data_IF_158319967839
#
_entry.id   IF_158319967839
#
_cell.length_a   1.000
_cell.length_b   1.000
_cell.length_c   1.000
_cell.angle_alpha   90.00
_cell.angle_beta   90.00
_cell.angle_gamma   90.00
#
_symmetry.space_group_name_H-M   'P 1'
#
loop_
_entity.id
_entity.type
_entity.pdbx_description
1 polymer ?
#
# COMPACT_ATOMS: atom_id res chain seq x y z
N UNK A 1 -26.31 -1.88 8.21
CA UNK A 1 -25.80 -0.57 7.66
C UNK A 1 -25.48 -0.60 6.45
N UNK A 2 -25.50 1.17 5.72
CA UNK A 2 -24.97 1.00 4.68
C UNK A 2 -23.55 2.14 4.58
N UNK A 3 -23.04 1.95 4.01
CA UNK A 3 -21.64 2.72 3.47
C UNK A 3 -22.20 3.38 1.97
N UNK A 4 -22.10 4.65 1.89
CA UNK A 4 -21.80 5.26 0.34
C UNK A 4 -20.68 5.86 -0.01
N UNK A 5 -19.87 5.01 -0.47
CA UNK A 5 -18.36 5.59 -0.91
C UNK A 5 -18.44 6.50 -2.04
N UNK A 6 -18.75 7.76 -1.94
CA UNK A 6 -18.70 8.52 -2.97
C UNK A 6 -18.18 8.78 -3.92
N UNK A 7 -16.87 8.81 -3.51
CA UNK A 7 -15.40 9.19 -4.61
C UNK A 7 -14.86 7.87 -5.46
N UNK A 8 -15.33 6.89 -4.92
CA UNK A 8 -15.67 5.64 -5.87
C UNK A 8 -16.57 5.07 -6.16
N UNK A 9 -17.77 5.85 -6.28
CA UNK A 9 -19.52 5.55 -6.67
C UNK A 9 -19.51 3.75 -6.42
N UNK A 10 -19.28 2.98 -5.09
CA UNK A 10 -19.74 2.06 -4.48
C UNK A 10 -20.79 2.37 -3.69
N UNK A 11 -21.54 1.18 -3.41
CA UNK A 11 -22.20 1.29 -1.95
C UNK A 11 -22.11 -0.29 -1.55
N UNK A 12 -22.02 0.04 -0.21
CA UNK A 12 -21.94 -1.27 0.48
C UNK A 12 -22.98 -1.36 1.78
N UNK A 13 -23.81 -2.63 1.46
CA UNK A 13 -24.60 -2.92 2.22
C UNK A 13 -24.41 -3.80 3.53
N UNK A 14 -23.93 -3.51 4.51
CA UNK A 14 -24.04 -4.37 5.61
C UNK A 14 -25.16 -5.04 6.61
N UNK A 15 -25.91 -5.90 6.26
CA UNK A 15 -26.83 -6.81 6.51
C UNK A 15 -26.56 -7.08 8.06
N UNK A 16 -27.12 -7.25 9.06
CA UNK A 16 -27.78 -7.75 10.58
C UNK A 16 -28.46 -8.92 10.14
N UNK A 17 -29.42 -8.29 9.67
CA UNK A 17 -30.62 -9.16 9.26
C UNK A 17 -30.56 -10.68 8.63
N UNK A 18 -31.25 -11.37 8.92
CA UNK A 18 -31.07 -13.18 8.32
C UNK A 18 -31.53 -12.55 6.88
N UNK A 19 -31.78 -11.80 6.15
CA UNK A 19 -32.26 -11.74 4.64
C UNK A 19 -30.58 -12.14 3.95
N UNK A 20 -30.36 -13.13 3.52
CA UNK A 20 -29.67 -13.34 2.54
C UNK A 20 -29.86 -12.73 1.63
N UNK A 21 -28.50 -12.91 0.90
CA UNK A 21 -27.74 -12.29 -0.51
C UNK A 21 -28.74 -12.40 -1.38
N UNK A 22 -29.81 -13.45 -1.76
CA UNK A 22 -30.90 -13.85 -3.20
C UNK A 22 -32.10 -13.32 -2.88
N UNK A 23 -31.88 -12.52 -1.25
CA UNK A 23 -33.33 -11.84 -1.50
C UNK A 23 -33.03 -10.65 -1.33
N UNK A 24 -31.72 -9.63 -1.46
CA UNK A 24 -31.42 -8.74 -1.58
C UNK A 24 -31.09 -8.51 -2.72
N UNK A 25 -30.71 -9.18 -3.74
CA UNK A 25 -30.35 -9.23 -5.13
C UNK A 25 -31.97 -9.12 -5.86
N UNK A 26 -32.78 -10.20 -5.53
CA UNK A 26 -33.84 -10.05 -5.87
C UNK A 26 -34.80 -9.02 -6.33
N UNK A 27 -35.04 -8.30 -4.77
CA UNK A 27 -35.05 -6.74 -4.39
C UNK A 27 -34.72 -5.91 -5.33
N UNK A 28 -33.32 -5.89 -5.53
CA UNK A 28 -32.78 -4.84 -6.29
C UNK A 28 -32.91 -5.04 -7.89
N UNK A 29 -32.78 -6.12 -8.66
CA UNK A 29 -33.31 -6.68 -9.58
C UNK A 29 -35.01 -6.12 -10.22
N UNK A 30 -35.50 -5.95 -9.27
CA UNK A 30 -36.87 -5.97 -9.77
C UNK A 30 -36.92 -4.21 -9.52
N UNK A 31 -36.57 -3.42 -8.15
CA UNK A 31 -36.20 -1.96 -8.26
C UNK A 31 -35.43 -1.66 -9.40
N UNK A 32 -34.75 -1.77 -10.19
CA UNK A 32 -33.50 -1.78 -11.82
C UNK A 32 -34.37 -1.80 -12.47
N UNK A 33 -35.47 -2.68 -12.59
CA UNK A 33 -36.58 -2.78 -13.97
C UNK A 33 -37.81 -1.12 -13.60
N UNK A 34 -37.86 -0.79 -12.73
CA UNK A 34 -38.90 0.26 -12.03
C UNK A 34 -38.10 1.06 -12.11
N UNK A 35 -36.70 1.26 -12.24
CA UNK A 35 -35.57 2.61 -12.40
C UNK A 35 -35.13 2.97 -13.50
N UNK A 36 -35.23 1.64 -14.48
CA UNK A 36 -33.75 1.98 -15.40
C UNK A 36 -32.86 2.30 -14.88
N UNK A 37 -31.85 1.46 -13.72
CA UNK A 37 -30.48 1.41 -13.29
C UNK A 37 -29.98 0.48 -13.86
N UNK A 38 -28.97 0.26 -13.99
CA UNK A 38 -28.27 -0.82 -14.10
C UNK A 38 -26.93 -1.00 -12.73
N UNK A 39 -27.44 -2.20 -11.94
CA UNK A 39 -26.49 -2.39 -10.93
C UNK A 39 -25.83 -3.39 -10.91
N UNK A 40 -24.85 -3.97 -10.29
CA UNK A 40 -23.88 -4.74 -9.84
C UNK A 40 -24.09 -5.03 -8.35
N UNK A 41 -24.50 -6.29 -7.82
CA UNK A 41 -23.95 -6.96 -6.67
C UNK A 41 -23.66 -8.34 -6.37
N UNK A 42 -22.53 -8.33 -5.52
CA UNK A 42 -21.80 -9.19 -4.56
C UNK A 42 -21.57 -9.30 -3.37
N UNK A 43 -21.52 -10.66 -3.18
CA UNK A 43 -21.11 -10.95 -1.67
C UNK A 43 -19.40 -10.25 -1.92
N UNK A 44 -19.37 -10.41 -0.47
CA UNK A 44 -17.99 -9.87 0.26
C UNK A 44 -16.85 -11.11 0.30
N UNK A 45 -15.90 -10.55 -0.27
CA UNK A 45 -15.01 -11.65 -0.34
C UNK A 45 -13.42 -11.16 0.61
N UNK A 46 -12.93 -12.04 1.15
CA UNK A 46 -11.62 -12.32 1.92
C UNK A 46 -10.20 -11.96 0.88
N UNK A 47 -9.59 -11.13 1.50
CA UNK A 47 -8.13 -10.93 0.66
C UNK A 47 -7.06 -11.16 1.31
N UNK A 48 -5.94 -11.51 0.42
CA UNK A 48 -4.47 -12.54 1.34
C UNK A 48 -3.97 -11.00 0.99
N UNK A 49 -3.38 -11.01 2.21
CA UNK A 49 -1.92 -10.50 2.98
C UNK A 49 -0.74 -10.94 2.20
N UNK A 50 -0.33 -10.08 1.38
CA UNK A 50 0.90 -10.66 0.71
C UNK A 50 2.16 -11.50 1.91
N UNK A 51 2.46 -12.77 1.51
CA UNK A 51 3.18 -13.08 2.67
C UNK A 51 4.54 -12.33 2.98
N UNK A 52 4.87 -12.00 4.49
CA UNK A 52 6.41 -12.00 4.22
C UNK A 52 6.78 -12.90 4.54
N UNK A 53 8.05 -13.28 4.30
CA UNK A 53 9.30 -14.50 4.41
C UNK A 53 9.41 -14.20 5.88
N UNK A 54 10.18 -15.21 5.97
CA UNK A 54 10.98 -15.35 7.71
C UNK A 54 11.73 -14.32 7.97
N UNK A 55 11.41 -13.38 8.85
CA UNK A 55 11.91 -12.12 8.96
C UNK A 55 13.50 -12.41 9.55
N UNK A 56 14.21 -11.50 9.68
CA UNK A 56 15.38 -11.77 9.99
C UNK A 56 15.78 -10.70 10.72
N UNK A 57 15.82 -10.64 12.13
CA UNK A 57 16.30 -9.55 12.59
C UNK A 57 17.96 -8.42 12.09
N UNK A 58 17.52 -7.63 12.00
CA UNK A 58 18.98 -7.03 11.66
C UNK A 58 20.81 -7.62 12.37
N UNK A 59 21.57 -8.15 12.05
CA UNK A 59 22.79 -8.36 12.44
C UNK A 59 23.23 -6.82 12.45
N UNK A 60 24.07 -7.07 13.70
CA UNK A 60 24.42 -5.38 14.77
C UNK A 60 25.47 -5.34 13.69
N UNK A 61 25.81 -5.58 12.57
CA UNK A 61 26.65 -5.18 11.01
C UNK A 61 25.97 -3.89 10.79
N UNK A 62 24.74 -3.67 10.79
CA UNK A 62 24.19 -2.56 9.78
C UNK A 62 24.06 -1.03 10.59
N UNK A 63 25.36 -0.67 10.21
CA UNK A 63 26.51 0.32 11.05
C UNK A 63 26.75 1.53 10.10
N UNK A 64 26.64 2.99 10.26
CA UNK A 64 27.20 3.48 9.59
C UNK A 64 27.02 4.85 8.81
N UNK A 65 25.54 4.22 7.98
CA UNK A 65 24.90 5.23 7.12
C UNK A 65 25.55 4.03 5.97
N UNK A 66 24.93 4.98 4.74
CA UNK A 66 25.19 4.27 3.56
C UNK A 66 26.14 5.53 2.57
N UNK A 67 27.51 5.29 2.62
CA UNK A 67 28.05 6.10 1.19
C UNK A 67 27.16 6.47 0.36
N UNK A 68 27.01 5.23 -0.42
CA UNK A 68 26.18 5.49 -1.89
C UNK A 68 25.27 5.99 -1.98
N UNK A 69 24.74 5.79 -1.16
CA UNK A 69 23.22 6.78 -0.99
C UNK A 69 23.40 8.06 -0.25
N UNK A 70 24.06 8.84 0.12
CA UNK A 70 24.64 9.47 1.11
C UNK A 70 23.82 9.52 2.35
N UNK A 71 23.87 8.79 3.15
CA UNK A 71 22.47 8.60 4.18
C UNK A 71 23.38 8.03 5.58
N UNK A 72 23.53 8.91 6.76
CA UNK A 72 23.27 9.20 8.01
C UNK A 72 22.95 7.61 9.16
N UNK A 73 22.05 6.97 8.62
CA UNK A 73 21.31 6.40 9.62
C UNK A 73 21.59 4.74 9.20
N UNK A 74 21.79 4.69 10.86
CA UNK A 74 23.01 3.10 10.60
C UNK A 74 22.63 1.82 9.93
N UNK A 75 21.06 1.38 9.68
CA UNK A 75 20.53 0.71 8.90
C UNK A 75 20.37 0.84 7.53
N UNK A 76 20.81 2.38 6.94
CA UNK A 76 20.58 2.18 5.18
C UNK A 76 21.77 1.58 5.13
N UNK A 77 22.85 1.31 5.51
CA UNK A 77 24.20 0.27 5.37
C UNK A 77 23.61 -1.16 4.47
N UNK A 78 22.04 -1.28 5.26
CA UNK A 78 21.61 -2.85 4.83
C UNK A 78 20.76 -2.74 3.92
N UNK A 79 20.33 -1.07 3.20
CA UNK A 79 19.36 -1.49 2.38
C UNK A 79 20.38 -1.01 0.65
N UNK A 80 21.16 -2.23 0.68
CA UNK A 80 21.97 -1.79 -0.24
C UNK A 80 20.76 -1.91 -1.67
N UNK A 81 19.61 -2.44 -1.73
CA UNK A 81 18.70 -2.45 -3.07
C UNK A 81 18.27 -0.74 -3.60
N UNK A 82 18.17 0.49 -2.33
CA UNK A 82 18.33 1.56 -2.39
C UNK A 82 19.35 1.79 -3.85
N UNK A 83 20.04 1.46 -3.77
CA UNK A 83 21.65 1.78 -4.67
C UNK A 83 21.15 1.13 -6.14
N UNK A 84 20.33 -0.01 -5.92
CA UNK A 84 19.97 -0.52 -7.72
C UNK A 84 18.94 0.27 -7.82
N UNK A 85 18.05 1.11 -7.21
CA UNK A 85 17.20 1.95 -8.07
C UNK A 85 17.94 3.90 -8.40
N UNK A 86 19.08 3.28 -8.04
CA UNK A 86 20.16 4.58 -7.72
C UNK A 86 19.44 5.79 -7.04
N UNK A 87 18.61 5.38 -5.89
CA UNK A 87 17.81 6.49 -5.08
C UNK A 87 18.87 7.59 -4.41
N UNK A 88 20.33 7.43 -4.06
CA UNK A 88 21.37 8.54 -3.99
C UNK A 88 21.00 9.34 -4.85
N UNK A 89 21.48 9.28 -6.05
CA UNK A 89 21.03 10.37 -7.26
C UNK A 89 20.32 10.83 -7.68
N UNK A 90 18.46 10.17 -7.37
CA UNK A 90 17.47 10.51 -7.37
C UNK A 90 17.18 11.65 -6.87
N UNK A 91 17.54 11.64 -4.91
CA UNK A 91 17.73 12.47 -4.22
C UNK A 91 18.60 13.53 -4.16
N UNK A 92 19.94 13.28 -5.09
CA UNK A 92 20.87 14.64 -5.34
C UNK A 92 20.48 15.18 -6.19
N UNK A 93 19.30 14.84 -7.36
CA UNK A 93 18.98 15.29 -7.85
C UNK A 93 17.28 16.33 -7.96
N UNK A 94 16.69 16.02 -6.93
CA UNK A 94 15.70 16.44 -6.42
C UNK A 94 16.26 17.58 -5.30
N UNK A 95 16.70 18.20 -4.63
CA UNK A 95 17.74 19.24 -4.00
C UNK A 95 18.01 19.81 -5.08
N UNK A 96 18.96 19.28 -5.61
CA UNK A 96 19.45 20.65 -7.06
C UNK A 96 18.70 21.18 -7.37
N UNK A 97 17.32 20.39 -8.24
CA UNK A 97 16.03 20.80 -8.91
C UNK A 97 15.65 22.30 -8.58
N UNK A 98 15.61 22.27 -6.86
CA UNK A 98 15.05 23.75 -6.29
C UNK A 98 13.75 24.35 -6.72
N UNK A 99 13.46 23.30 -7.42
CA UNK A 99 11.36 23.08 -7.15
C UNK A 99 10.91 22.90 -6.17
N UNK A 100 9.79 24.65 -6.03
CA UNK A 100 8.74 24.36 -4.56
C UNK A 100 8.11 23.13 -5.30
N UNK A 101 8.48 21.85 -4.08
CA UNK A 101 7.78 20.34 -4.04
C UNK A 101 6.44 20.92 -3.66
N UNK A 102 5.43 19.82 -4.26
CA UNK A 102 4.34 19.90 -3.54
C UNK A 102 4.02 18.72 -2.40
N UNK A 103 3.33 18.67 -1.07
CA UNK A 103 3.28 18.39 -0.09
C UNK A 103 2.42 16.99 -0.84
N UNK A 104 2.61 15.48 -0.33
CA UNK A 104 1.97 14.41 -1.16
C UNK A 104 1.21 13.39 -0.31
N UNK A 105 0.38 13.12 0.11
CA UNK A 105 -0.22 12.01 0.80
C UNK A 105 -0.10 10.36 0.39
N UNK A 106 0.36 9.78 1.11
CA UNK A 106 0.48 8.50 0.86
C UNK A 106 -0.07 7.55 1.90
N UNK A 107 -1.22 6.70 1.41
CA UNK A 107 -2.37 6.31 2.28
C UNK A 107 -1.18 4.72 2.07
N UNK A 108 -0.68 3.94 2.99
CA UNK A 108 -1.06 2.60 3.02
C UNK A 108 -1.81 2.16 3.59
N UNK A 109 -2.61 1.24 2.62
CA UNK A 109 -3.65 0.38 2.94
C UNK A 109 -3.26 -1.14 3.15
N UNK A 110 -3.50 -1.79 4.65
CA UNK A 110 -2.73 -2.59 5.16
C UNK A 110 -2.94 -3.10 6.76
N UNK A 111 -2.30 -3.59 7.08
CA UNK A 111 -2.07 -4.32 8.70
C UNK A 111 -2.30 -3.48 9.72
N UNK A 112 -1.86 -1.72 9.43
CA UNK A 112 -1.41 -0.81 10.34
C UNK A 112 -0.20 -0.58 10.29
N UNK A 113 0.20 0.38 10.90
CA UNK A 113 1.38 1.13 11.80
C UNK A 113 1.83 0.63 12.95
N UNK A 114 3.10 0.33 13.42
CA UNK A 114 3.40 1.04 14.57
C UNK A 114 3.28 2.78 14.81
N UNK A 115 2.54 2.96 15.63
CA UNK A 115 2.50 4.50 15.80
C UNK A 115 3.40 5.15 16.44
N UNK A 116 4.21 4.29 17.10
CA UNK A 116 5.22 4.66 18.16
C UNK A 116 6.91 4.70 17.28
N UNK A 117 7.16 4.08 16.58
CA UNK A 117 8.15 3.89 15.69
C UNK A 117 8.68 5.01 15.69
N UNK A 118 10.35 4.96 15.96
CA UNK A 118 11.14 6.39 16.03
C UNK A 118 11.01 6.57 14.91
N UNK A 119 11.29 5.55 14.01
CA UNK A 119 11.72 6.42 12.65
C UNK A 119 10.59 6.75 11.61
N UNK A 120 9.12 7.10 12.31
CA UNK A 120 8.04 6.73 11.33
C UNK A 120 6.91 8.28 12.19
N UNK A 121 6.65 8.26 13.56
CA UNK A 121 6.21 8.51 14.02
C UNK A 121 6.35 10.82 13.34
N UNK A 122 7.11 11.34 13.03
CA UNK A 122 7.15 12.40 12.37
C UNK A 122 6.71 12.60 10.89
N UNK A 123 6.50 11.54 10.44
CA UNK A 123 6.18 11.13 8.84
C UNK A 123 4.56 11.00 9.10
N UNK A 124 3.49 10.98 9.66
CA UNK A 124 2.25 10.31 9.90
C UNK A 124 0.75 11.98 9.32
N UNK A 125 0.68 11.58 8.36
CA UNK A 125 -0.84 12.52 8.13
C UNK A 125 -1.68 12.58 9.22
N UNK A 126 -2.09 14.19 9.28
CA UNK A 126 -3.09 13.78 10.19
C UNK A 126 -4.55 14.30 9.60
N UNK A 127 -5.17 13.30 9.70
CA UNK A 127 -7.36 13.75 9.88
C UNK A 127 -7.50 15.54 10.22
N UNK A 128 -7.72 16.41 8.96
CA UNK A 128 -8.68 16.96 9.93
C UNK A 128 -9.49 18.16 10.29
N UNK A 129 -10.14 16.59 10.38
CA UNK A 129 -11.90 16.42 10.67
C UNK A 129 -11.27 15.59 12.73
N UNK A 130 -10.56 15.25 13.25
CA UNK A 130 -9.95 14.54 14.37
C UNK A 130 -8.79 14.78 14.45
N UNK A 131 -7.86 15.04 13.33
CA UNK A 131 -6.30 14.66 14.44
C UNK A 131 -6.17 13.20 14.07
N UNK A 132 -6.15 12.34 13.66
CA UNK A 132 -6.13 10.53 13.68
C UNK A 132 -5.38 10.69 12.48
N UNK A 133 -4.52 9.59 12.39
CA UNK A 133 -3.54 9.46 11.67
C UNK A 133 -4.15 8.64 10.44
N UNK A 134 -5.17 8.47 10.66
CA UNK A 134 -5.81 7.25 10.02
C UNK A 134 -6.87 6.51 10.03
N UNK A 135 -7.40 5.45 9.85
CA UNK A 135 -8.74 4.50 10.21
C UNK A 135 -8.53 2.88 10.08
N UNK A 136 -9.17 2.38 10.88
CA UNK A 136 -9.11 0.91 11.11
C UNK A 136 -10.36 0.57 10.80
N UNK A 137 -10.23 0.35 9.25
CA UNK A 137 -11.89 -0.46 8.99
C UNK A 137 -12.27 -1.85 9.03
N UNK A 138 -11.16 -2.48 10.03
CA UNK A 138 -11.27 -3.94 10.11
C UNK A 138 -12.60 -4.24 11.81
N UNK A 139 -12.09 -2.99 12.94
CA UNK A 139 -12.36 -2.71 13.61
C UNK A 139 -13.41 -1.04 14.10
N UNK A 140 -13.48 -1.17 12.82
CA UNK A 140 -14.09 0.27 12.77
C UNK A 140 -13.93 1.70 14.00
N UNK A 141 -12.36 2.04 14.03
CA UNK A 141 -12.21 2.93 14.65
C UNK A 141 -11.02 3.73 14.33
N UNK A 142 -10.42 4.67 15.03
CA UNK A 142 -9.18 4.79 14.72
C UNK A 142 -7.63 4.54 15.26
N UNK A 143 -7.82 2.89 15.88
CA UNK A 143 -6.51 2.41 16.74
C UNK A 143 -6.31 1.29 15.36
N UNK A 144 -5.17 2.45 14.51
CA UNK A 144 -4.21 1.38 13.53
C UNK A 144 -2.92 0.56 13.97
N UNK A 145 -3.06 0.40 14.99
CA UNK A 145 -1.78 -0.25 15.95
C UNK A 145 -1.75 -1.51 14.60
N UNK A 146 -0.25 -1.77 14.08
CA UNK A 146 0.13 -3.20 13.45
C UNK A 146 0.37 -3.80 14.71
N UNK A 147 -0.11 -5.25 14.56
CA UNK A 147 0.50 -6.74 15.38
C UNK A 147 0.67 -7.65 14.27
N UNK A 148 0.84 -7.47 13.11
CA UNK A 148 0.97 -8.30 11.83
C UNK A 148 2.34 -7.61 11.36
N UNK A 149 3.18 -6.35 11.60
CA UNK A 149 4.52 -5.94 11.11
C UNK A 149 4.59 -5.68 9.68
N UNK A 150 3.37 -6.32 8.93
CA UNK A 150 3.51 -6.12 7.56
C UNK A 150 3.13 -4.77 6.90
N UNK A 151 2.01 -3.88 7.24
CA UNK A 151 2.08 -2.92 7.34
C UNK A 151 3.25 -1.60 7.58
N UNK A 152 3.85 -2.04 8.99
CA UNK A 152 5.21 -1.05 9.57
C UNK A 152 6.20 -1.32 8.93
N UNK A 153 6.33 -2.49 8.07
CA UNK A 153 7.44 -2.54 6.72
C UNK A 153 7.48 -2.10 5.81
N UNK A 154 5.91 -2.46 4.93
CA UNK A 154 5.60 -1.18 3.99
C UNK A 154 6.02 0.25 3.99
N UNK A 155 5.34 0.69 5.39
CA UNK A 155 5.71 2.22 5.64
C UNK A 155 6.88 2.82 6.03
N UNK A 156 8.07 1.79 6.53
CA UNK A 156 8.94 2.11 6.67
C UNK A 156 9.76 2.20 5.26
N UNK A 157 9.70 1.29 4.05
CA UNK A 157 10.63 1.04 2.69
C UNK A 157 10.21 2.46 2.05
N UNK A 158 8.79 3.20 2.67
CA UNK A 158 8.22 4.00 1.55
C UNK A 158 8.90 5.51 2.17
N UNK A 159 8.57 5.94 3.60
CA UNK A 159 8.39 7.12 4.28
C UNK A 159 9.07 7.23 5.55
N UNK A 160 10.21 6.45 5.77
CA UNK A 160 11.07 6.43 7.48
C UNK A 160 11.64 7.10 6.68
N UNK A 161 12.28 8.05 7.89
CA UNK A 161 12.67 9.48 8.23
C UNK A 161 14.26 9.22 7.94
N UNK A 162 14.77 9.79 6.65
CA UNK A 162 16.04 9.49 6.22
C UNK A 162 16.98 11.21 6.86
N UNK A 163 18.23 10.40 7.35
CA UNK A 163 19.43 11.57 7.82
C UNK A 163 18.99 12.08 9.11
N UNK A 164 17.68 10.87 10.33
CA UNK A 164 17.94 11.19 11.62
C UNK A 164 18.62 10.66 12.43
N UNK A 165 19.57 9.67 11.88
CA UNK A 165 20.91 9.26 12.48
C UNK A 165 20.33 7.98 13.46
N UNK A 166 18.77 7.42 13.56
CA UNK A 166 18.36 6.15 13.27
C UNK A 166 17.81 5.56 12.41
N UNK A 167 17.81 3.94 12.92
CA UNK A 167 17.34 3.26 11.84
C UNK A 167 17.73 3.43 10.19
N UNK A 168 16.46 3.67 9.28
CA UNK A 168 16.76 3.40 7.89
C UNK A 168 16.31 4.51 7.42
N UNK A 169 16.69 4.24 5.52
CA UNK A 169 16.23 5.44 5.08
C UNK A 169 14.82 5.17 4.19
N UNK A 170 13.88 5.85 4.50
CA UNK A 170 12.68 5.54 3.41
C UNK A 170 12.53 6.67 2.21
N UNK A 171 12.05 5.88 0.75
CA UNK A 171 12.29 6.28 -0.54
C UNK A 171 11.97 7.63 -0.33
N UNK A 172 11.02 8.43 0.21
CA UNK A 172 10.51 9.46 -0.07
C UNK A 172 10.54 10.80 1.04
N UNK A 173 11.34 10.20 2.16
CA UNK A 173 11.29 11.60 2.98
C UNK A 173 12.59 11.88 3.37
N UNK A 174 13.47 12.56 2.59
CA UNK A 174 14.83 12.75 2.90
C UNK A 174 15.13 14.39 3.72
N UNK A 175 15.70 13.98 4.27
CA UNK A 175 15.99 15.55 5.12
C UNK A 175 17.03 17.05 4.10
N UNK A 176 16.36 18.12 4.40
CA UNK A 176 16.63 18.88 3.88
C UNK A 176 15.00 19.64 3.04
N UNK A 177 14.88 20.53 2.14
CA UNK A 177 13.70 20.80 2.03
C UNK A 177 13.86 19.96 0.56
N UNK A 178 13.27 18.90 0.40
CA UNK A 178 11.82 19.01 -0.52
C UNK A 178 10.91 17.55 0.30
N UNK A 179 10.31 16.64 -0.78
CA UNK A 179 8.48 16.93 -0.18
C UNK A 179 8.20 16.33 1.15
N UNK A 180 7.21 16.76 1.94
CA UNK A 180 6.67 16.48 2.79
C UNK A 180 6.13 14.95 2.87
N UNK A 181 6.26 13.56 2.31
CA UNK A 181 5.38 12.69 1.76
C UNK A 181 4.64 12.35 3.47
N UNK A 182 3.38 12.54 3.41
CA UNK A 182 2.57 12.17 4.89
C UNK A 182 1.58 10.80 4.63
N UNK A 183 2.37 10.03 5.71
CA UNK A 183 1.81 8.84 5.61
C UNK A 183 0.36 8.66 6.36
N UNK A 184 -0.64 7.98 5.33
CA UNK A 184 -2.25 7.73 5.78
C UNK A 184 -2.16 6.49 6.46
N UNK A 185 -2.53 5.99 7.81
CA UNK A 185 -2.35 4.96 7.92
C UNK A 185 -3.88 4.17 7.37
N UNK A 186 -4.27 3.50 7.17
CA UNK A 186 -5.74 2.85 6.74
C UNK A 186 -5.72 1.22 6.76
N UNK A 187 -6.21 0.93 7.88
CA UNK A 187 -6.04 -0.69 8.50
C UNK A 187 -7.10 -1.25 7.60
N UNK A 188 -6.60 -2.29 7.02
CA UNK A 188 -7.99 -3.46 6.93
C UNK A 188 -7.77 -4.59 6.66
N UNK A 189 -6.46 -5.49 7.63
CA UNK A 189 -6.51 -6.60 8.66
C UNK A 189 -6.85 -5.94 9.99
N UNK A 190 -7.05 -7.77 10.03
CA UNK A 190 -7.59 -7.68 11.80
C UNK A 190 -6.01 -8.00 12.50
N UNK A 191 -6.21 -8.56 13.55
CA UNK A 191 -5.00 -8.81 14.30
C UNK A 191 -5.21 -10.18 13.81
N UNK A 192 -5.69 -11.21 13.66
CA UNK A 192 -5.54 -12.37 13.22
C UNK A 192 -5.21 -12.42 11.51
N UNK A 193 -5.12 -11.34 10.74
CA UNK A 193 -4.57 -11.71 9.28
C UNK A 193 -5.92 -11.60 8.64
N UNK A 194 -6.72 -11.36 9.14
CA UNK A 194 -8.23 -11.79 7.87
C UNK A 194 -8.70 -10.02 7.79
N UNK A 195 -8.76 -9.77 6.50
CA UNK A 195 -9.15 -9.06 5.79
C UNK A 195 -10.40 -8.99 4.63
N UNK A 196 -11.31 -7.92 4.24
CA UNK A 196 -12.28 -7.93 3.72
C UNK A 196 -12.19 -7.05 2.18
N UNK A 197 -12.57 -7.02 0.97
CA UNK A 197 -12.49 -6.35 -0.23
C UNK A 197 -13.26 -5.00 0.40
N UNK A 198 -14.68 -5.54 0.89
CA UNK A 198 -15.09 -4.06 1.23
C UNK A 198 -14.51 -3.29 2.31
N UNK A 199 -13.56 -3.99 3.16
CA UNK A 199 -12.54 -2.75 4.12
C UNK A 199 -11.75 -2.36 3.40
N UNK A 200 -11.12 -2.72 2.18
CA UNK A 200 -10.14 -1.72 1.08
C UNK A 200 -10.85 -1.22 0.36
N UNK A 201 -11.89 -1.18 0.13
CA UNK A 201 -13.27 -0.16 -0.92
C UNK A 201 -12.93 1.24 -0.03
N UNK A 202 -13.66 0.62 1.34
CA UNK A 202 -13.76 1.68 2.40
C UNK A 202 -12.46 2.81 2.63
N UNK A 203 -11.26 1.92 2.58
CA UNK A 203 -9.94 2.57 2.65
C UNK A 203 -9.35 3.27 1.49
N UNK A 204 -9.72 2.93 0.46
CA UNK A 204 -9.43 3.10 -0.92
C UNK A 204 -10.44 4.49 -0.77
N UNK A 205 -11.75 4.20 -1.15
CA UNK A 205 -12.75 5.39 -0.72
C UNK A 205 -12.09 6.70 0.00
N UNK A 206 -11.46 6.39 1.43
CA UNK A 206 -11.28 7.40 2.55
C UNK A 206 -10.13 8.30 1.74
N UNK A 207 -9.00 7.25 1.46
CA UNK A 207 -7.59 7.55 0.75
C UNK A 207 -7.92 8.89 -0.66
N UNK A 208 -9.03 8.58 -1.31
CA UNK A 208 -9.40 9.17 -2.28
C UNK A 208 -9.78 10.60 -1.67
N UNK A 209 -11.18 10.81 -0.76
CA UNK A 209 -11.69 11.66 -0.11
C UNK A 209 -10.89 12.65 0.54
N UNK A 210 -9.95 11.99 1.51
CA UNK A 210 -8.83 12.71 2.53
C UNK A 210 -7.85 13.56 1.26
N UNK A 211 -7.45 13.57 -0.04
CA UNK A 211 -6.60 13.85 -0.48
C UNK A 211 -5.16 13.15 -0.72
N UNK A 212 -5.10 11.91 -0.81
CA UNK A 212 -4.17 10.73 -0.95
C UNK A 212 -4.04 10.97 -2.70
N UNK A 213 -2.99 11.62 -2.85
CA UNK A 213 -2.32 11.30 -4.43
C UNK A 213 -2.02 10.24 -4.48
N UNK A 214 -1.78 9.20 -3.62
CA UNK A 214 -1.18 7.69 -4.02
C UNK A 214 -1.66 6.66 -2.71
N UNK A 215 -2.10 5.31 -3.33
CA UNK A 215 -1.72 4.22 -2.32
C UNK A 215 -1.17 2.95 -2.41
N UNK A 216 -0.70 2.46 -2.17
CA UNK A 216 -0.34 1.13 -1.40
C UNK A 216 -1.47 -0.02 -1.47
N UNK A 217 -1.42 -0.92 -2.14
CA UNK A 217 -1.72 -2.40 -1.64
C UNK A 217 -0.84 -3.33 -2.08
N UNK A 218 -0.41 -3.94 -0.58
CA UNK A 218 0.50 -5.07 -0.82
C UNK A 218 -0.31 -6.48 -0.06
N UNK A 219 -1.45 -6.78 -1.23
CA UNK A 219 -2.40 -7.64 -0.74
C UNK A 219 -3.34 -7.74 -2.03
N UNK A 220 -4.00 -8.93 -2.39
CA UNK A 220 -4.49 -9.30 -3.59
C UNK A 220 -5.80 -10.06 -3.20
N UNK A 221 -6.24 -10.31 -4.33
CA UNK A 221 -7.45 -11.43 -4.40
C UNK A 221 -7.67 -12.34 -5.72
N UNK A 222 -9.03 -12.78 -6.04
CA UNK A 222 -8.37 -13.87 -7.71
C UNK A 222 -9.85 -13.49 -8.33
N UNK A 223 -10.73 -12.99 -7.94
CA UNK A 223 -12.22 -12.81 -8.42
C UNK A 223 -12.21 -11.38 -9.33
N UNK A 224 -12.56 -10.71 -9.93
CA UNK A 224 -12.84 -9.43 -10.44
C UNK A 224 -14.37 -9.48 -11.04
N UNK A 225 -14.90 -8.14 -10.24
CA UNK A 225 -16.35 -7.90 -10.78
C UNK A 225 -15.95 -6.29 -11.43
N UNK A 226 -17.17 -5.87 -12.33
CA UNK A 226 -16.94 -4.53 -13.05
C UNK A 226 -17.68 -3.31 -11.66
N UNK A 227 -18.09 -4.07 -10.22
CA UNK A 227 -18.11 -3.28 -9.49
C UNK A 227 -16.28 -2.56 -8.87
N UNK A 228 -15.50 -3.62 -8.63
CA UNK A 228 -14.35 -3.72 -8.43
C UNK A 228 -13.90 -2.75 -9.41
N UNK A 229 -13.92 -3.09 -10.36
CA UNK A 229 -12.98 -2.58 -11.81
C UNK A 229 -13.61 -0.66 -11.70
N UNK A 230 -15.43 -0.46 -11.39
CA UNK A 230 -15.39 0.70 -11.24
C UNK A 230 -14.89 1.68 -10.01
N UNK A 231 -14.81 1.17 -8.90
CA UNK A 231 -14.00 1.84 -7.86
C UNK A 231 -12.66 2.42 -8.64
N UNK A 232 -11.59 1.25 -8.63
CA UNK A 232 -10.36 1.65 -9.38
C UNK A 232 -10.47 2.83 -10.13
N UNK A 233 -10.93 2.84 -11.29
CA UNK A 233 -11.30 3.51 -12.58
C UNK A 233 -12.23 4.94 -12.16
N UNK A 234 -12.44 4.98 -10.98
CA UNK A 234 -13.11 6.31 -10.43
C UNK A 234 -12.04 7.09 -9.63
N UNK A 235 -11.47 5.62 -8.56
CA UNK A 235 -10.40 6.81 -8.11
C UNK A 235 -9.35 7.31 -8.53
N UNK A 236 -9.08 6.87 -10.19
CA UNK A 236 -8.21 7.05 -11.35
C UNK A 236 -8.88 8.34 -12.10
N UNK A 237 -9.98 8.38 -11.98
CA UNK A 237 -10.16 9.44 -12.79
C UNK A 237 -10.61 10.88 -11.65
N UNK A 238 -10.33 10.54 -10.53
CA UNK A 238 -10.37 11.44 -9.33
C UNK A 238 -8.55 11.84 -9.01
N UNK A 239 -7.89 11.37 -9.88
CA UNK A 239 -6.20 11.56 -10.03
C UNK A 239 -5.46 10.92 -9.29
N UNK A 240 -5.97 9.94 -8.30
CA UNK A 240 -5.53 9.32 -7.49
C UNK A 240 -4.89 7.99 -8.43
N UNK A 241 -3.48 7.45 -7.79
CA UNK A 241 -2.70 6.51 -8.23
C UNK A 241 -2.69 5.25 -7.14
N UNK A 242 -2.89 4.19 -7.81
CA UNK A 242 -3.04 3.08 -6.85
C UNK A 242 -1.84 2.13 -7.36
N UNK A 243 -1.03 1.54 -6.40
CA UNK A 243 0.41 1.40 -6.68
C UNK A 243 -0.02 -0.78 -5.92
N UNK A 244 0.11 -1.62 -6.83
CA UNK A 244 -0.59 -2.80 -5.81
C UNK A 244 0.45 -3.87 -6.49
N UNK A 245 1.02 -4.51 -5.59
CA UNK A 245 1.95 -5.78 -5.59
C UNK A 245 1.13 -7.16 -6.81
N UNK A 246 2.55 -7.58 -7.50
CA UNK A 246 2.62 -8.30 -8.73
C UNK A 246 1.45 -9.88 -7.85
N UNK A 247 2.11 -9.88 -6.54
CA UNK A 247 1.91 -11.09 -5.72
C UNK A 247 3.35 -12.20 -5.57
N UNK A 248 2.89 -13.24 -4.98
CA UNK A 248 4.44 -14.03 -4.45
C UNK A 248 4.67 -15.30 -4.93
N UNK A 249 3.71 -15.83 -5.72
CA UNK A 249 3.14 -16.99 -6.27
C UNK A 249 4.10 -18.00 -7.75
N UNK A 250 4.76 -16.83 -7.80
CA UNK A 250 5.22 -17.40 -9.25
C UNK A 250 4.53 -17.79 -10.19
N UNK A 251 3.25 -16.52 -10.53
CA UNK A 251 2.52 -16.97 -11.43
C UNK A 251 2.71 -16.24 -12.62
N UNK A 252 2.03 -16.55 -14.07
CA UNK A 252 1.87 -16.28 -14.91
C UNK A 252 0.58 -15.38 -14.80
N UNK A 253 0.44 -14.30 -14.68
CA UNK A 253 -0.64 -12.88 -14.92
C UNK A 253 -1.59 -13.17 -15.98
N UNK A 254 -1.40 -13.65 -16.90
CA UNK A 254 -1.58 -13.68 -17.97
C UNK A 254 -2.99 -14.79 -18.13
N UNK A 255 -2.39 -15.69 -17.17
CA UNK A 255 -3.24 -17.02 -16.64
C UNK A 255 -4.00 -17.28 -15.46
N UNK A 256 -2.96 -16.51 -14.27
CA UNK A 256 -3.61 -16.74 -13.19
C UNK A 256 -3.60 -14.93 -12.53
N UNK A 257 -4.36 -14.47 -12.69
CA UNK A 257 -4.94 -13.20 -12.59
C UNK A 257 -5.26 -12.51 -10.83
N UNK A 258 -4.33 -11.57 -10.71
CA UNK A 258 -4.61 -11.32 -9.28
C UNK A 258 -4.99 -9.91 -9.47
N UNK A 259 -5.83 -9.16 -8.65
CA UNK A 259 -6.23 -8.05 -8.27
C UNK A 259 -5.93 -7.74 -6.68
N UNK A 260 -5.61 -6.07 -7.05
CA UNK A 260 -6.02 -5.54 -7.60
C UNK A 260 -4.98 -4.91 -8.78
N UNK A 261 -4.00 -5.60 -8.53
CA UNK A 261 -2.75 -5.58 -9.53
C UNK A 261 -2.93 -5.87 -11.09
N UNK A 262 -3.31 -6.90 -11.55
CA UNK A 262 -4.95 -6.64 -12.86
C UNK A 262 -5.34 -5.85 -13.26
N UNK A 263 -5.66 -4.98 -12.63
CA UNK A 263 -6.88 -3.64 -12.91
C UNK A 263 -6.06 -2.45 -13.82
N UNK A 264 -4.76 -2.59 -13.42
CA UNK A 264 -4.10 -1.76 -14.08
C UNK A 264 -3.86 -2.09 -15.67
N UNK A 265 -4.21 -3.12 -16.27
CA UNK A 265 -4.63 -3.55 -17.88
C UNK A 265 -5.23 -2.59 -18.31
N UNK A 266 -6.66 -2.21 -17.49
CA UNK A 266 -7.44 -1.30 -17.54
C UNK A 266 -7.25 0.35 -17.15
N UNK A 267 -6.77 0.45 -16.60
CA UNK A 267 -5.99 1.45 -15.63
C UNK A 267 -4.68 2.13 -15.45
N UNK A 268 -4.81 2.86 -17.03
CA UNK A 268 -3.63 3.71 -16.93
C UNK A 268 -2.26 3.87 -16.03
N UNK A 269 -3.18 5.15 -15.57
CA UNK A 269 -2.49 5.35 -14.34
C UNK A 269 -2.54 4.47 -12.66
N UNK A 270 -2.48 3.09 -12.56
CA UNK A 270 -2.67 2.27 -11.59
C UNK A 270 -1.30 1.64 -11.79
N UNK A 271 -0.33 1.40 -11.11
CA UNK A 271 0.63 0.40 -11.15
C UNK A 271 1.00 -0.93 -10.33
N UNK A 272 1.30 -1.80 -11.59
CA UNK A 272 1.04 -3.12 -11.02
C UNK A 272 2.72 -3.69 -11.27
N UNK A 273 2.92 -3.75 -9.72
CA UNK A 273 4.52 -3.67 -9.11
C UNK A 273 5.23 -5.48 -9.12
N UNK A 274 6.08 -5.65 -10.54
CA UNK A 274 6.92 -6.80 -9.51
C UNK A 274 7.87 -7.04 -9.24
N UNK A 275 8.39 -7.98 -8.09
CA UNK A 275 9.04 -8.07 -7.72
C UNK A 275 11.16 -8.62 -8.01
N UNK A 276 11.58 -7.82 -7.81
CA UNK A 276 13.43 -7.89 -8.52
C UNK A 276 14.27 -8.31 -7.28
N UNK A 277 15.59 -9.01 -8.07
CA UNK A 277 16.36 -8.91 -7.29
C UNK A 277 17.14 -7.45 -6.38
N UNK A 278 18.00 -7.38 -5.62
CA UNK A 278 18.30 -6.42 -4.47
C UNK A 278 19.47 -6.30 -4.30
N UNK A 279 20.74 -7.02 -5.10
CA UNK A 279 22.17 -6.98 -4.35
C UNK A 279 22.45 -6.11 -5.72
N UNK A 280 22.97 -4.94 -5.77
CA UNK A 280 23.46 -4.03 -6.47
C UNK A 280 25.23 -4.41 -6.86
N UNK A 281 25.73 -5.25 -6.67
CA UNK A 281 26.67 -6.40 -7.25
C UNK A 281 26.27 -7.61 -8.66
N UNK A 282 25.00 -7.67 -7.93
CA UNK A 282 24.71 -8.84 -9.58
C UNK A 282 23.45 -8.11 -10.25
N UNK A 283 23.22 -8.72 -11.72
CA UNK A 283 22.44 -8.24 -12.54
C UNK A 283 20.90 -8.42 -12.17
N UNK A 284 20.22 -7.13 -12.11
CA UNK A 284 18.42 -7.09 -11.71
C UNK A 284 18.02 -8.30 -12.44
N UNK A 285 17.30 -9.18 -11.92
CA UNK A 285 16.45 -9.90 -12.94
C UNK A 285 15.32 -9.76 -11.52
N UNK A 286 14.07 -10.76 -12.28
CA UNK A 286 12.78 -10.98 -11.27
C UNK A 286 13.24 -11.42 -10.23
N UNK A 287 12.45 -11.55 -8.86
CA UNK A 287 12.84 -12.87 -7.94
C UNK A 287 11.81 -13.58 -8.32
N UNK A 288 12.61 -14.62 -7.63
CA UNK A 288 12.17 -16.39 -8.51
C UNK A 288 10.36 -16.65 -7.61
N UNK A 289 10.14 -15.78 -6.80
CA UNK A 289 9.11 -15.95 -6.18
C UNK A 289 8.04 -14.60 -7.25
N UNK A 290 8.59 -13.74 -7.56
CA UNK A 290 7.24 -12.79 -8.58
C UNK A 290 6.36 -13.13 -9.35
N UNK A 291 5.29 -13.00 -8.70
CA UNK A 291 4.50 -12.63 -10.36
C UNK A 291 4.91 -12.00 -11.77
N UNK A 292 4.27 -12.22 -12.47
CA UNK A 292 4.41 -11.23 -13.47
C UNK A 292 4.00 -11.78 -14.74
N UNK A 293 3.73 -10.50 -15.47
CA UNK A 293 2.70 -10.54 -16.67
C UNK A 293 3.22 -9.41 -17.47
N UNK A 294 2.17 -9.47 -18.79
CA UNK A 294 2.03 -7.93 -19.33
C UNK A 294 1.46 -6.49 -18.60
N UNK A 295 1.14 -7.28 -17.88
CA UNK A 295 0.36 -6.41 -16.67
C UNK A 295 1.30 -5.29 -15.75
N UNK A 296 2.33 -6.19 -15.51
CA UNK A 296 3.30 -5.43 -14.70
C UNK A 296 3.81 -4.82 -15.54
N UNK A 297 3.73 -3.72 -15.05
CA UNK A 297 4.53 -1.89 -15.54
C UNK A 297 6.22 -2.08 -15.50
N UNK A 298 6.10 -2.28 -13.86
CA UNK A 298 7.43 -2.11 -13.58
C UNK A 298 8.12 -2.97 -12.44
N UNK A 299 9.32 -3.82 -12.72
CA UNK A 299 10.01 -4.26 -11.41
C UNK A 299 10.48 -3.54 -10.45
N UNK A 300 10.37 -3.47 -8.88
CA UNK A 300 11.14 -3.00 -7.76
C UNK A 300 11.70 -4.26 -6.97
N UNK A 301 12.89 -3.55 -6.20
CA UNK A 301 13.35 -4.47 -5.26
C UNK A 301 12.33 -5.13 -4.24
N UNK A 302 12.62 -6.39 -4.33
CA UNK A 302 11.47 -7.56 -3.09
C UNK A 302 12.14 -8.50 -2.36
N UNK A 303 13.18 -8.49 -2.72
CA UNK A 303 14.18 -9.60 -1.91
C UNK A 303 15.09 -8.80 -0.92
N UNK A 304 14.49 -9.70 0.25
CA UNK A 304 15.74 -9.12 1.15
C UNK A 304 15.70 -7.60 1.36
N UNK A 305 14.48 -7.25 1.68
CA UNK A 305 14.10 -5.44 2.26
C UNK A 305 14.05 -5.86 2.91
N UNK A 306 15.10 -4.72 3.72
CA UNK A 306 15.64 -4.21 5.20
C UNK A 306 14.72 -3.57 5.93
N UNK A 307 13.86 -3.25 6.36
CA UNK A 307 12.59 -2.05 6.88
C UNK A 307 12.37 -2.36 8.60
N UNK A 308 11.56 -1.22 8.63
CA UNK A 308 10.39 -0.86 9.81
C UNK A 308 10.06 -2.07 10.49
N UNK A 309 9.56 -2.61 12.11
CA UNK A 309 8.52 -3.18 12.38
C UNK A 309 8.40 -2.71 14.09
N UNK A 310 7.03 -3.74 14.47
CA UNK A 310 6.66 -2.81 15.46
C UNK A 310 7.30 -3.16 16.54
N UNK A 311 7.56 -2.48 17.84
CA UNK A 311 8.52 -2.53 18.57
C UNK A 311 9.46 -1.41 18.62
N UNK A 312 10.16 -0.17 17.51
CA UNK A 312 10.68 0.28 17.18
C UNK A 312 11.96 -0.73 16.64
N UNK A 313 11.60 -1.87 15.78
CA UNK A 313 12.91 -2.80 15.20
C UNK A 313 12.80 -2.63 13.68
N UNK A 314 14.13 -3.10 13.36
CA UNK A 314 14.13 -3.52 12.08
C UNK A 314 14.44 -4.82 11.55
N UNK A 315 13.65 -5.34 11.02
CA UNK A 315 14.15 -6.53 10.05
C UNK A 315 14.09 -6.67 8.74
N UNK A 316 14.57 -7.68 7.81
CA UNK A 316 15.14 -7.99 6.78
C UNK A 316 14.04 -9.02 5.75
N UNK A 317 13.28 -8.75 4.94
CA UNK A 317 12.31 -9.98 4.36
C UNK A 317 13.23 -10.70 3.80
#
# INVERSE_FOLDING_TARGET
MVYDLKAIGVQIVESTCSVGHNSILNYLKKAADVLGIEFDCEPDVKIILDPMPSMVQASATCTGGNPVLGTNDPGSSCQRYLEVIHLGAAWRAARCAKLKLKDVVLAVIDTGVDTTHPDLVNQFWRNPADGSIGFNFAKNNTNVTDVLRHGTHCAGSAVAQTNNCIGIAGVANIEGPPPKVKLMVLKIFDDSGVGLLSYSLRALNFAVENGATVSSHSYRWYNTSELQKAAYKNAAAAGHIAVAAAGNEALDLEKNRTYPCCLAEDIPSMLCVAASTSNPTEPVSLAGFSNAGFVTKVAAPGVDIYSTVPGGLYYKT
#
